data_IF_140481449918
#
_entry.id   IF_140481449918
#
_cell.length_a   1.000
_cell.length_b   1.000
_cell.length_c   1.000
_cell.angle_alpha   90.00
_cell.angle_beta   90.00
_cell.angle_gamma   90.00
#
_symmetry.space_group_name_H-M   'P 1'
#
loop_
_entity.id
_entity.type
_entity.pdbx_description
1 polymer ?
#
# COMPACT_ATOMS: atom_id res chain seq x y z
N UNK A 1 10.01 -23.45 12.80
CA UNK A 1 9.58 -21.87 11.87
C UNK A 1 8.31 -22.27 11.00
N UNK A 2 8.01 -21.00 11.57
CA UNK A 2 6.37 -20.74 10.78
C UNK A 2 7.10 -20.67 9.12
N UNK A 3 6.17 -20.38 7.96
CA UNK A 3 6.43 -20.21 6.87
C UNK A 3 5.19 -19.49 6.64
N UNK A 4 5.70 -18.10 6.16
CA UNK A 4 4.67 -17.28 6.05
C UNK A 4 3.87 -16.77 4.43
N UNK A 5 3.09 -17.79 4.25
CA UNK A 5 1.87 -17.46 3.17
C UNK A 5 1.86 -16.39 2.48
N UNK A 6 2.28 -15.58 1.55
CA UNK A 6 1.62 -14.45 1.15
C UNK A 6 0.65 -15.20 0.09
N UNK A 7 -0.58 -14.88 0.37
CA UNK A 7 -1.95 -15.39 0.07
C UNK A 7 -2.90 -13.97 -0.43
N UNK A 8 -2.36 -13.41 -0.34
CA UNK A 8 -3.46 -12.20 -0.32
C UNK A 8 -2.87 -11.37 -1.49
N UNK A 9 -3.60 -10.68 -2.76
CA UNK A 9 -2.83 -9.59 -3.61
C UNK A 9 -3.48 -8.48 -3.63
N UNK A 10 -2.33 -7.73 -3.70
CA UNK A 10 -3.03 -6.24 -3.30
C UNK A 10 -2.05 -5.69 -4.47
N UNK A 11 -2.59 -4.09 -4.95
CA UNK A 11 -2.41 -3.55 -6.39
C UNK A 11 -1.50 -2.29 -5.47
N UNK A 12 -0.55 -2.05 -5.99
CA UNK A 12 0.15 -0.36 -5.02
C UNK A 12 0.42 0.28 -6.41
N UNK A 13 0.26 1.72 -6.06
CA UNK A 13 -0.21 2.61 -6.99
C UNK A 13 0.37 3.98 -6.76
N UNK A 14 0.46 4.73 -7.21
CA UNK A 14 1.13 6.17 -6.61
C UNK A 14 0.16 7.23 -7.84
N UNK A 15 -0.40 8.32 -7.32
CA UNK A 15 -1.16 8.92 -8.03
C UNK A 15 -0.01 10.06 -9.35
N UNK A 16 -0.67 10.42 -10.36
CA UNK A 16 0.16 10.96 -11.50
C UNK A 16 -0.53 12.23 -11.63
N UNK A 17 -0.06 13.36 -12.05
CA UNK A 17 -1.09 14.75 -12.61
C UNK A 17 -1.13 14.83 -14.02
N UNK A 18 -1.66 14.75 -14.63
CA UNK A 18 -1.60 15.37 -16.32
C UNK A 18 -2.08 16.48 -16.26
N UNK A 19 -1.70 17.55 -16.68
CA UNK A 19 -2.36 18.87 -16.88
C UNK A 19 -2.42 18.69 -18.33
N UNK A 20 -3.45 18.98 -18.73
CA UNK A 20 -4.10 18.83 -19.99
C UNK A 20 -5.25 19.92 -19.92
N UNK A 21 -4.66 21.19 -20.61
CA UNK A 21 -6.02 22.50 -20.62
C UNK A 21 -7.18 22.02 -20.88
N UNK A 22 -8.22 22.25 -20.09
CA UNK A 22 -8.19 23.30 -19.22
C UNK A 22 -8.31 22.10 -17.60
N UNK A 23 -8.15 21.30 -17.93
CA UNK A 23 -7.84 20.20 -16.69
C UNK A 23 -7.08 19.65 -16.15
N UNK A 24 -6.88 18.76 -14.67
CA UNK A 24 -6.07 18.30 -14.58
C UNK A 24 -6.56 17.24 -14.29
N UNK A 25 -5.80 15.92 -14.65
CA UNK A 25 -6.66 14.69 -14.73
C UNK A 25 -5.24 13.69 -13.75
N UNK A 26 -6.14 13.11 -12.78
CA UNK A 26 -5.17 12.36 -12.16
C UNK A 26 -5.12 11.05 -12.10
N UNK A 27 -3.97 10.35 -12.56
CA UNK A 27 -3.80 8.65 -13.48
C UNK A 27 -3.39 7.94 -12.09
N UNK A 28 -3.53 6.79 -12.03
CA UNK A 28 -2.76 5.63 -10.93
C UNK A 28 -1.44 5.25 -11.62
N UNK A 29 -0.60 5.28 -11.55
CA UNK A 29 0.70 4.59 -11.65
C UNK A 29 0.77 3.52 -11.27
N UNK A 30 0.96 2.23 -11.54
CA UNK A 30 0.94 0.96 -10.84
C UNK A 30 2.57 0.48 -10.85
N UNK A 31 2.91 0.04 -9.55
CA UNK A 31 4.18 -0.12 -9.74
C UNK A 31 4.86 -1.81 -10.04
N UNK A 32 3.29 -2.48 -10.68
CA UNK A 32 3.84 -3.88 -11.10
C UNK A 32 2.72 -3.74 -12.25
N UNK A 33 3.31 -5.07 -12.66
CA UNK A 33 2.69 -5.20 -14.34
C UNK A 33 1.00 -5.25 -14.48
N UNK A 34 0.84 -5.15 -15.22
CA UNK A 34 -0.44 -5.52 -15.33
C UNK A 34 -1.19 -6.87 -15.61
N UNK A 35 -0.23 -7.35 -15.97
CA UNK A 35 -0.49 -8.91 -16.21
C UNK A 35 -0.44 -9.79 -14.56
N UNK A 36 -0.22 -9.03 -13.80
CA UNK A 36 0.29 -10.04 -12.77
C UNK A 36 -0.98 -9.87 -11.87
N UNK A 37 -1.57 -8.46 -11.91
CA UNK A 37 -2.78 -8.00 -11.32
C UNK A 37 -2.53 -7.37 -9.56
N UNK A 38 -1.25 -7.42 -9.21
CA UNK A 38 -0.70 -7.09 -8.30
C UNK A 38 0.37 -8.03 -7.30
N UNK A 39 0.46 -7.35 -6.58
CA UNK A 39 1.59 -8.18 -5.30
C UNK A 39 0.96 -9.11 -4.35
N UNK A 40 1.69 -9.99 -4.39
CA UNK A 40 1.13 -11.17 -3.27
C UNK A 40 1.78 -10.68 -1.63
N UNK A 41 1.41 -10.61 -1.15
CA UNK A 41 1.38 -10.49 0.26
C UNK A 41 0.99 -11.54 1.71
N UNK A 42 1.59 -11.37 2.62
CA UNK A 42 1.21 -11.74 3.63
C UNK A 42 0.43 -10.37 4.83
N UNK A 43 -0.65 -10.75 5.35
CA UNK A 43 -1.21 -9.63 6.03
C UNK A 43 -1.45 -9.84 7.38
N UNK A 44 -0.91 -8.64 8.06
CA UNK A 44 -1.14 -9.40 9.81
C UNK A 44 -2.27 -8.18 10.18
N UNK A 45 -3.06 -8.91 10.79
CA UNK A 45 -4.16 -7.61 11.28
C UNK A 45 -3.87 -7.46 12.08
N UNK A 46 -4.06 -6.25 12.83
CA UNK A 46 -3.35 -5.16 13.97
C UNK A 46 -5.52 -5.44 14.74
N UNK A 47 -5.00 -5.58 15.93
CA UNK A 47 -6.27 -5.75 16.74
C UNK A 47 -6.63 -4.52 17.16
N UNK A 48 -7.79 -3.92 17.39
CA UNK A 48 -7.97 -2.39 16.92
C UNK A 48 -7.68 -1.95 18.57
N UNK A 49 -7.75 -3.03 19.45
CA UNK A 49 -7.84 -2.52 20.76
C UNK A 49 -6.62 -2.21 21.42
N UNK A 50 -5.62 -2.63 20.58
CA UNK A 50 -3.92 -2.29 20.85
C UNK A 50 -3.60 -0.47 20.45
N UNK A 51 -4.91 -0.07 20.35
CA UNK A 51 -4.79 1.32 20.73
C UNK A 51 -5.47 2.30 21.10
N UNK A 52 -5.77 1.38 22.45
CA UNK A 52 -6.47 2.05 23.41
C UNK A 52 -6.11 3.03 24.12
N UNK A 53 -5.37 3.86 23.75
CA UNK A 53 -4.88 5.02 24.98
C UNK A 53 -5.54 6.05 23.68
N UNK A 54 -5.71 5.83 22.51
CA UNK A 54 -6.15 6.90 21.78
C UNK A 54 -7.30 7.17 21.91
N UNK A 55 -8.09 7.82 22.85
CA UNK A 55 -9.29 8.29 23.39
C UNK A 55 -9.43 9.34 22.61
N UNK A 56 -9.08 9.85 21.50
CA UNK A 56 -8.90 10.76 20.32
C UNK A 56 -9.83 10.28 19.40
N UNK A 57 -10.22 11.30 18.25
CA UNK A 57 -10.86 11.29 17.42
C UNK A 57 -9.60 11.39 16.48
N UNK A 58 -9.52 10.05 15.28
CA UNK A 58 -8.95 9.86 14.55
C UNK A 58 -8.10 8.74 14.56
N UNK A 59 -9.01 7.34 15.03
CA UNK A 59 -8.46 6.07 15.17
C UNK A 59 -7.97 5.48 13.43
N UNK A 60 -6.94 5.14 13.78
CA UNK A 60 -6.52 4.43 12.69
C UNK A 60 -6.64 3.12 12.53
N UNK A 61 -6.83 2.46 11.63
CA UNK A 61 -6.54 1.25 11.60
C UNK A 61 -5.81 0.40 10.60
N UNK A 62 -4.60 0.23 11.22
CA UNK A 62 -3.68 -0.37 10.69
C UNK A 62 -3.14 -1.52 10.64
N UNK A 63 -2.27 -2.02 9.69
CA UNK A 63 -2.51 -3.33 8.99
C UNK A 63 -0.85 -3.59 9.18
N UNK A 64 -0.10 -4.44 9.03
CA UNK A 64 1.14 -4.68 8.85
C UNK A 64 0.99 -5.76 7.58
N UNK A 65 1.70 -5.92 6.03
CA UNK A 65 1.69 -6.52 4.94
C UNK A 65 3.17 -6.76 4.78
N UNK A 66 3.75 -8.14 4.60
CA UNK A 66 4.73 -8.65 4.14
C UNK A 66 4.55 -8.76 2.73
N UNK A 67 5.48 -8.15 1.95
CA UNK A 67 5.90 -8.09 0.55
C UNK A 67 6.66 -8.34 -0.17
N UNK A 68 6.83 -9.40 -1.17
CA UNK A 68 8.59 -9.29 -1.79
C UNK A 68 9.44 -8.12 -1.89
N UNK A 69 10.55 -8.19 -2.07
CA UNK A 69 11.04 -7.08 -1.85
C UNK A 69 10.70 -6.18 -3.33
N UNK A 70 10.95 -4.58 -3.44
CA UNK A 70 10.56 -4.27 -4.56
C UNK A 70 11.14 -2.52 -3.79
N UNK A 71 12.63 -2.50 -4.76
CA UNK A 71 12.44 -1.30 -5.02
C UNK A 71 11.78 0.08 -5.18
N UNK A 72 11.10 -0.29 -6.06
CA UNK A 72 9.77 1.07 -5.88
C UNK A 72 9.23 1.91 -4.90
N UNK A 73 8.93 0.42 -3.95
CA UNK A 73 7.96 0.42 -2.55
C UNK A 73 9.31 1.10 -1.49
N UNK A 74 10.61 0.64 -1.67
CA UNK A 74 11.73 1.59 -0.64
C UNK A 74 11.72 3.34 -1.48
N UNK A 75 11.61 3.32 -2.82
CA UNK A 75 12.03 4.36 -3.05
C UNK A 75 10.80 5.35 -2.74
N UNK A 76 9.62 4.95 -3.51
CA UNK A 76 8.53 5.80 -3.23
C UNK A 76 7.09 5.44 -2.06
N UNK A 77 7.95 5.31 -0.83
CA UNK A 77 7.02 4.87 -0.40
C UNK A 77 6.14 5.65 0.11
N UNK A 78 6.38 7.27 0.18
CA UNK A 78 5.34 8.08 0.99
C UNK A 78 4.28 8.51 -0.05
N UNK A 79 4.51 8.02 -1.15
CA UNK A 79 3.54 8.43 -2.72
C UNK A 79 2.79 7.58 -2.55
N UNK A 80 2.89 6.14 -2.17
CA UNK A 80 2.32 4.94 -2.73
C UNK A 80 0.86 4.56 -1.80
N UNK A 81 -0.08 4.28 -2.61
CA UNK A 81 -1.24 3.81 -2.34
C UNK A 81 -1.84 2.38 -2.31
N UNK A 82 -2.10 1.35 -1.62
CA UNK A 82 -2.32 0.25 -1.47
C UNK A 82 -3.79 0.12 -1.40
N UNK A 83 -4.01 -0.62 -2.91
CA UNK A 83 -5.64 -1.15 -2.46
C UNK A 83 -5.45 -2.63 -2.22
N UNK A 84 -6.47 -3.16 -1.92
CA UNK A 84 -6.74 -4.20 -0.54
C UNK A 84 -8.52 -4.36 -1.41
N UNK A 85 -9.09 -5.07 -1.73
CA UNK A 85 -10.35 -5.05 -2.09
C UNK A 85 -10.93 -3.98 -2.14
N UNK A 86 -12.00 -3.30 -1.44
CA UNK A 86 -12.62 -2.02 -1.65
C UNK A 86 -11.86 -1.18 -0.68
N UNK A 87 -10.84 -1.68 -0.07
CA UNK A 87 -9.93 -0.60 0.95
C UNK A 87 -8.78 -0.06 0.58
N UNK A 88 -8.57 0.97 0.73
CA UNK A 88 -7.33 1.76 0.11
C UNK A 88 -6.16 2.38 1.57
N UNK A 89 -5.34 2.02 1.41
CA UNK A 89 -4.10 2.19 2.97
C UNK A 89 -2.82 3.03 1.84
N UNK A 90 -2.67 3.92 3.26
CA UNK A 90 -1.49 4.83 2.95
C UNK A 90 0.03 3.82 4.04
N UNK A 91 0.87 3.81 3.21
CA UNK A 91 2.39 3.60 4.13
C UNK A 91 2.34 4.76 4.93
N UNK A 92 2.72 4.14 6.68
CA UNK A 92 3.18 4.77 7.66
C UNK A 92 4.79 5.25 7.76
N UNK A 93 5.21 4.33 7.90
CA UNK A 93 6.59 4.59 7.95
C UNK A 93 7.39 3.82 6.52
N UNK A 94 8.79 4.13 6.68
CA UNK A 94 9.45 3.43 5.51
C UNK A 94 9.70 2.41 5.75
N UNK A 95 9.32 1.38 4.52
CA UNK A 95 9.20 -0.15 4.79
C UNK A 95 10.61 -1.00 5.57
N UNK A 96 10.73 -1.36 5.93
CA UNK A 96 11.82 -2.04 6.42
C UNK A 96 12.38 -3.71 6.09
N UNK A 97 13.45 -4.14 6.04
CA UNK A 97 13.62 -5.38 5.44
C UNK A 97 13.07 -6.64 6.96
N UNK A 98 11.83 -7.67 6.09
CA UNK A 98 11.38 -8.34 7.12
C UNK A 98 12.17 -9.60 8.12
N UNK A 99 12.72 -9.33 9.09
CA UNK A 99 13.37 -10.07 10.08
C UNK A 99 14.63 -10.55 9.79
N UNK A 100 15.26 -9.54 8.90
CA UNK A 100 16.76 -9.31 8.69
C UNK A 100 17.15 -10.59 6.83
N UNK A 101 15.67 -10.08 6.49
CA UNK A 101 15.22 -11.07 5.26
C UNK A 101 15.35 -10.36 3.91
N UNK A 102 16.28 -10.22 3.34
CA UNK A 102 16.17 -9.02 2.56
C UNK A 102 15.36 -9.50 1.00
N UNK A 103 14.98 -10.23 1.06
CA UNK A 103 14.01 -10.56 0.11
C UNK A 103 12.83 -10.13 0.63
N UNK A 104 12.00 -9.89 1.88
CA UNK A 104 11.14 -9.82 2.29
C UNK A 104 10.87 -7.91 2.95
N UNK A 105 9.99 -7.57 2.02
CA UNK A 105 9.71 -6.18 2.88
C UNK A 105 8.36 -5.97 4.21
N UNK A 106 8.49 -5.47 5.30
CA UNK A 106 7.26 -5.03 6.09
C UNK A 106 7.45 -3.81 6.19
N UNK A 107 5.65 -3.94 6.09
CA UNK A 107 5.00 -2.52 5.68
C UNK A 107 3.96 -1.84 6.29
N UNK A 108 4.04 -1.21 6.86
CA UNK A 108 2.80 -0.59 8.16
C UNK A 108 2.39 0.19 7.24
N UNK A 109 0.99 0.32 7.14
CA UNK A 109 0.01 0.58 6.85
C UNK A 109 -1.08 1.18 7.56
N UNK A 110 -1.78 2.30 6.67
CA UNK A 110 -3.37 2.65 7.55
C UNK A 110 -4.55 3.07 6.92
N UNK A 111 -5.86 2.37 6.69
CA UNK A 111 -6.54 2.47 5.96
C UNK A 111 -7.15 4.19 6.00
N UNK A 112 -7.63 4.64 4.76
CA UNK A 112 -7.80 5.60 4.32
C UNK A 112 -8.45 5.69 3.49
N UNK A 113 -9.78 7.31 3.41
CA UNK A 113 -10.57 6.85 2.11
C UNK A 113 -9.75 7.65 1.36
N UNK A 114 -10.01 7.50 -0.21
CA UNK A 114 -9.58 7.78 -1.04
C UNK A 114 -10.38 8.74 -1.88
N UNK A 115 -10.78 9.62 -1.80
CA UNK A 115 -12.10 10.51 -2.84
C UNK A 115 -11.26 11.16 -3.75
N UNK A 116 -10.16 10.94 -4.68
CA UNK A 116 -9.80 11.35 -5.67
C UNK A 116 -10.44 10.60 -6.95
N UNK A 117 -11.15 11.00 -7.93
CA UNK A 117 -11.46 10.43 -9.02
C UNK A 117 -9.95 10.46 -9.99
N UNK A 118 -10.23 9.40 -10.37
CA UNK A 118 -8.68 8.90 -11.16
C UNK A 118 -8.93 8.55 -12.76
N UNK A 119 -8.66 9.11 -13.59
CA UNK A 119 -8.67 8.77 -14.99
C UNK A 119 -8.81 7.98 -16.16
N UNK A 120 -7.36 7.57 -15.46
CA UNK A 120 -6.88 6.05 -15.98
C UNK A 120 -5.71 5.03 -15.11
N UNK A 121 -5.24 4.56 -15.95
CA UNK A 121 -4.06 3.45 -14.97
C UNK A 121 -2.90 3.40 -15.80
N UNK A 122 -1.87 3.30 -15.31
CA UNK A 122 -0.92 2.72 -16.24
C UNK A 122 -0.04 1.71 -15.34
N UNK A 123 0.46 0.81 -15.95
CA UNK A 123 1.41 -0.12 -15.27
C UNK A 123 2.99 -0.03 -15.76
N UNK A 124 3.36 -0.54 -14.59
CA UNK A 124 5.35 -0.84 -15.07
C UNK A 124 5.17 -1.82 -15.82
#
# INVERSE_FOLDING_TARGET
MQVKLKNRKIKVFYPVETRSKPSVVINKRYIHSEASHGLWCYMLDQKLGERLNDDTVGREICVTMIVGYNSSIVELWEKLIIEYGSKTYKIKTKPDEYEYNKSDLKILAYEFNDDREYGGATYA
#
